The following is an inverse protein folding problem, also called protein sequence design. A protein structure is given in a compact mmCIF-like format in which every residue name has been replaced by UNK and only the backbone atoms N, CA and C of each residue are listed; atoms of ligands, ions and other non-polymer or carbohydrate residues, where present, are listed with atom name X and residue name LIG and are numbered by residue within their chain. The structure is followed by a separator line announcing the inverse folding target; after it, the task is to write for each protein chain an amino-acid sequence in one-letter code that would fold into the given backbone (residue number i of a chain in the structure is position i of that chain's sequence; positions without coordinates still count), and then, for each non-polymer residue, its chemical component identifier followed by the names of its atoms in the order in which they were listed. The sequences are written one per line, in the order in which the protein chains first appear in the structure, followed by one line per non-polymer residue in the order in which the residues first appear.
data_IF_046014247050
#
_entry.id   IF_046014247050
#
_cell.length_a   1.000
_cell.length_b   1.000
_cell.length_c   1.000
_cell.angle_alpha   90.00
_cell.angle_beta   90.00
_cell.angle_gamma   90.00
#
_symmetry.space_group_name_H-M   'P 1'
#
loop_
_entity.id
_entity.type
_entity.pdbx_description
1 polymer ?
#
# COMPACT_ATOMS: atom_id res chain seq x y z
N UNK A 1 54.77 -22.02 46.19
CA UNK A 1 53.34 -21.23 46.17
C UNK A 1 53.16 -21.14 45.15
N UNK A 2 52.77 -22.18 44.46
CA UNK A 2 51.92 -22.06 42.70
C UNK A 2 50.93 -21.41 42.77
N UNK A 3 50.58 -19.37 41.92
CA UNK A 3 49.57 -18.95 41.62
C UNK A 3 49.22 -19.60 40.06
N UNK A 4 47.68 -20.60 40.26
CA UNK A 4 47.17 -20.88 39.11
C UNK A 4 46.20 -19.87 38.93
N UNK A 5 47.07 -19.31 37.53
CA UNK A 5 46.33 -17.74 36.81
C UNK A 5 44.61 -18.55 36.47
N UNK A 6 43.90 -18.43 36.44
CA UNK A 6 42.44 -19.17 35.96
C UNK A 6 41.83 -17.94 35.12
N UNK A 7 42.74 -18.67 33.64
CA UNK A 7 42.06 -18.24 32.16
C UNK A 7 40.55 -18.09 32.02
N UNK A 8 39.48 -17.19 32.49
CA UNK A 8 38.41 -17.20 32.21
C UNK A 8 37.83 -17.06 30.52
N UNK A 9 37.91 -18.15 29.76
CA UNK A 9 37.74 -17.37 28.31
C UNK A 9 36.00 -16.99 28.74
N UNK A 10 35.99 -15.85 28.06
CA UNK A 10 34.57 -15.18 27.99
C UNK A 10 34.46 -15.47 26.37
N UNK A 11 33.88 -16.55 26.02
CA UNK A 11 33.30 -16.86 24.71
C UNK A 11 32.16 -16.19 24.81
N UNK A 12 32.28 -14.88 23.95
CA UNK A 12 31.36 -14.14 23.72
C UNK A 12 30.98 -14.65 22.91
N UNK A 13 29.50 -15.22 22.71
CA UNK A 13 28.38 -15.61 21.62
C UNK A 13 28.64 -14.54 20.60
N UNK A 14 28.85 -14.51 19.59
CA UNK A 14 28.10 -13.64 18.48
C UNK A 14 27.00 -14.24 18.27
N UNK A 15 25.69 -13.78 19.22
CA UNK A 15 24.46 -14.30 18.69
C UNK A 15 24.47 -13.24 17.16
N UNK A 16 24.14 -13.79 15.61
CA UNK A 16 23.84 -12.95 15.27
C UNK A 16 22.01 -12.17 15.68
N UNK A 17 22.62 -11.09 15.52
CA UNK A 17 21.08 -10.31 15.68
C UNK A 17 20.32 -10.74 14.61
N UNK A 18 19.19 -11.31 15.26
CA UNK A 18 17.76 -11.20 14.11
C UNK A 18 17.74 -10.13 13.61
N UNK A 19 17.66 -9.63 12.39
CA UNK A 19 17.18 -8.40 11.45
C UNK A 19 15.91 -8.46 11.30
N UNK A 20 14.86 -7.47 11.77
CA UNK A 20 13.55 -7.60 11.61
C UNK A 20 13.14 -6.43 10.32
N UNK A 21 12.17 -7.40 9.17
CA UNK A 21 12.07 -6.22 8.46
C UNK A 21 10.28 -6.19 8.36
N UNK A 22 9.68 -5.14 8.02
CA UNK A 22 8.49 -5.09 7.94
C UNK A 22 8.05 -4.75 6.41
N UNK A 23 7.21 -5.51 5.96
CA UNK A 23 6.44 -5.06 4.94
C UNK A 23 5.58 -4.53 4.56
N UNK A 24 5.27 -3.32 4.47
CA UNK A 24 4.20 -2.38 3.96
C UNK A 24 3.11 -3.15 2.92
N UNK A 25 1.77 -3.44 3.04
CA UNK A 25 1.00 -3.27 2.37
C UNK A 25 -0.32 -2.93 2.07
N UNK A 26 -1.75 -3.29 2.07
CA UNK A 26 -2.74 -2.94 2.26
C UNK A 26 -3.69 -3.34 2.94
N UNK A 27 -5.08 -2.96 2.93
CA UNK A 27 -6.25 -3.78 3.48
C UNK A 27 -6.12 -5.32 3.75
N UNK A 28 -6.52 -5.75 4.90
CA UNK A 28 -6.25 -7.16 5.05
C UNK A 28 -7.25 -7.97 3.90
N UNK A 29 -8.14 -7.17 3.44
CA UNK A 29 -9.33 -7.62 2.33
C UNK A 29 -8.76 -8.00 0.79
N UNK A 30 -7.48 -6.96 1.04
CA UNK A 30 -7.02 -6.55 -0.23
C UNK A 30 -6.20 -7.19 -0.82
N UNK A 31 -5.50 -7.32 -2.21
CA UNK A 31 -4.18 -8.72 -3.03
C UNK A 31 -3.34 -8.38 -1.80
N UNK A 32 -2.88 -6.96 -1.41
CA UNK A 32 -1.75 -6.53 -1.06
C UNK A 32 -1.07 -7.22 0.13
N UNK A 33 -2.01 -8.06 0.91
CA UNK A 33 -1.91 -8.49 2.57
C UNK A 33 -1.66 -9.34 2.25
N UNK A 34 -2.20 -10.54 1.72
CA UNK A 34 -1.70 -12.17 1.24
C UNK A 34 -0.78 -11.91 0.48
N UNK A 35 -0.23 -11.02 -0.42
CA UNK A 35 1.19 -11.30 -0.80
C UNK A 35 2.08 -10.76 -0.13
N UNK A 36 1.92 -9.65 0.45
CA UNK A 36 2.98 -9.53 1.76
C UNK A 36 3.19 -10.54 2.46
N UNK A 37 2.25 -11.32 3.56
CA UNK A 37 2.56 -11.92 3.96
C UNK A 37 3.28 -13.58 3.25
N UNK A 38 2.59 -13.79 2.45
CA UNK A 38 3.14 -15.24 1.62
C UNK A 38 4.85 -14.86 1.81
N UNK A 39 5.36 -13.16 1.04
CA UNK A 39 6.62 -12.86 1.06
C UNK A 39 7.25 -13.08 2.39
N UNK A 40 6.79 -12.44 3.33
CA UNK A 40 6.99 -12.61 4.96
C UNK A 40 6.97 -14.17 5.39
N UNK A 41 6.87 -14.79 5.00
CA UNK A 41 6.33 -16.30 4.97
C UNK A 41 7.88 -16.72 4.64
N UNK A 42 7.69 -16.99 3.44
CA UNK A 42 9.40 -17.27 2.60
C UNK A 42 10.43 -16.95 2.87
N UNK A 43 10.59 -15.64 3.33
CA UNK A 43 11.90 -14.83 4.37
C UNK A 43 12.07 -15.42 5.45
N UNK A 44 11.04 -16.26 6.09
CA UNK A 44 11.15 -16.59 7.28
C UNK A 44 11.49 -17.99 6.96
N UNK A 45 10.95 -18.87 5.96
CA UNK A 45 11.14 -20.30 5.91
C UNK A 45 12.85 -20.55 5.33
N UNK A 46 12.91 -19.35 4.94
CA UNK A 46 14.70 -19.24 4.20
C UNK A 46 15.62 -19.37 5.25
N UNK A 47 15.04 -19.13 6.54
CA UNK A 47 16.25 -18.79 7.82
C UNK A 47 17.79 -18.31 7.25
N UNK A 48 17.54 -16.89 6.81
CA UNK A 48 18.48 -16.04 6.55
C UNK A 48 19.27 -15.59 7.39
N UNK A 49 18.38 -15.20 8.90
CA UNK A 49 18.63 -14.12 9.73
C UNK A 49 17.83 -13.30 9.83
N UNK A 50 16.84 -13.64 9.37
CA UNK A 50 15.93 -12.46 8.78
C UNK A 50 14.77 -12.46 9.22
N UNK A 51 13.67 -11.53 9.83
CA UNK A 51 12.37 -12.16 10.32
C UNK A 51 11.50 -10.92 9.97
N UNK A 52 10.90 -11.69 8.97
CA UNK A 52 9.93 -10.47 8.17
C UNK A 52 8.06 -10.67 9.29
N UNK A 53 7.69 -9.77 8.53
CA UNK A 53 6.34 -9.52 8.91
C UNK A 53 5.54 -8.89 8.02
N UNK A 54 4.06 -8.82 8.10
CA UNK A 54 3.50 -8.07 7.12
C UNK A 54 2.26 -7.13 7.75
N UNK A 55 2.69 -5.80 7.38
CA UNK A 55 1.86 -4.77 8.11
C UNK A 55 0.62 -4.05 7.12
N UNK A 56 -0.65 -4.20 7.64
CA UNK A 56 -1.78 -3.57 7.47
C UNK A 56 -2.04 -2.19 7.21
N UNK A 57 -2.05 -1.38 5.81
CA UNK A 57 -1.61 -0.23 5.59
C UNK A 57 -2.57 0.72 4.90
N UNK A 58 -2.87 1.93 4.46
CA UNK A 58 -3.83 2.55 3.63
C UNK A 58 -3.32 2.06 2.13
N UNK A 59 -2.20 1.76 2.06
CA UNK A 59 -1.54 1.33 0.65
C UNK A 59 -0.40 1.96 -0.26
N UNK A 60 -0.35 2.11 -1.45
CA UNK A 60 0.86 2.46 -1.92
C UNK A 60 1.54 3.62 -1.58
N UNK A 61 0.75 5.13 -1.35
CA UNK A 61 1.03 6.25 -1.13
C UNK A 61 1.69 6.29 0.53
N UNK A 62 0.82 5.45 1.09
CA UNK A 62 1.12 5.34 3.10
C UNK A 62 2.01 4.63 2.71
N UNK A 63 2.85 3.16 2.30
CA UNK A 63 3.64 2.52 2.07
C UNK A 63 4.92 3.40 1.67
N UNK A 64 5.15 4.02 0.52
CA UNK A 64 6.25 4.96 0.12
C UNK A 64 6.75 6.01 1.13
N UNK A 65 5.62 6.23 2.06
CA UNK A 65 5.62 7.32 3.14
C UNK A 65 6.28 6.85 4.56
N UNK A 66 5.90 5.37 4.57
CA UNK A 66 6.58 5.00 5.48
C UNK A 66 7.99 4.46 5.22
N UNK A 67 8.58 3.84 3.97
CA UNK A 67 10.16 3.91 4.00
C UNK A 67 10.42 4.70 3.95
N UNK A 68 10.24 6.20 3.37
CA UNK A 68 10.88 7.11 3.34
C UNK A 68 10.73 7.75 4.92
N UNK A 69 10.34 7.36 5.94
CA UNK A 69 10.57 7.68 7.02
C UNK A 69 11.35 7.03 7.81
N UNK A 70 11.62 5.56 7.10
CA UNK A 70 12.49 4.60 7.79
C UNK A 70 11.83 3.73 8.56
N UNK A 71 10.33 3.83 8.65
CA UNK A 71 9.10 2.86 9.36
C UNK A 71 9.36 1.61 8.93
N UNK A 72 9.15 1.08 7.01
CA UNK A 72 9.28 -0.05 6.79
C UNK A 72 10.71 0.11 6.11
N UNK A 73 11.00 -1.43 5.81
CA UNK A 73 12.28 -1.69 4.89
C UNK A 73 11.68 -1.97 3.51
N UNK A 74 10.38 -2.38 3.14
CA UNK A 74 9.88 -3.14 2.13
C UNK A 74 8.14 -3.10 2.20
N UNK A 75 7.52 -2.78 0.66
CA UNK A 75 6.33 -2.37 0.76
C UNK A 75 5.66 -2.82 -0.50
N UNK A 76 4.14 -3.17 -0.67
CA UNK A 76 4.13 -3.20 -2.13
C UNK A 76 3.48 -1.90 -2.52
N UNK A 77 3.44 -1.43 -3.42
CA UNK A 77 3.11 -0.33 -4.52
C UNK A 77 3.01 -0.46 -5.76
N UNK A 78 1.84 0.21 -6.24
CA UNK A 78 1.54 0.75 -7.27
C UNK A 78 3.00 0.81 -8.14
N UNK A 79 3.14 0.90 -9.43
CA UNK A 79 4.18 1.06 -10.14
C UNK A 79 4.52 2.96 -11.31
N UNK A 80 3.08 2.95 -11.12
CA UNK A 80 2.71 4.44 -11.46
C UNK A 80 2.87 5.23 -9.58
N UNK A 81 2.44 5.05 -8.71
CA UNK A 81 3.04 5.36 -7.55
C UNK A 81 4.26 5.47 -7.40
N UNK A 82 4.87 4.79 -7.33
CA UNK A 82 6.14 4.37 -6.73
C UNK A 82 7.46 5.55 -7.60
N UNK A 83 6.62 5.54 -9.26
CA UNK A 83 7.18 6.37 -10.23
C UNK A 83 7.06 8.08 -9.98
N UNK A 84 5.53 8.36 -9.46
CA UNK A 84 5.47 9.85 -8.94
C UNK A 84 5.79 10.07 -7.84
N UNK A 85 6.54 9.33 -6.84
CA UNK A 85 6.84 9.74 -5.81
C UNK A 85 8.74 9.91 -5.93
N UNK A 86 9.11 8.94 -6.59
CA UNK A 86 10.51 8.88 -7.16
C UNK A 86 10.77 10.11 -7.98
N UNK A 87 9.39 10.85 -8.61
CA UNK A 87 10.03 12.11 -9.68
C UNK A 87 9.43 13.19 -9.08
N UNK A 88 8.56 12.92 -7.39
CA UNK A 88 8.25 14.33 -6.69
C UNK A 88 6.92 14.94 -7.88
N UNK A 89 6.16 14.38 -8.43
CA UNK A 89 5.24 14.90 -8.94
C UNK A 89 3.74 14.42 -9.26
N UNK A 90 3.10 14.52 -10.03
CA UNK A 90 1.94 14.16 -10.61
C UNK A 90 0.99 13.73 -9.34
N UNK A 91 0.83 13.63 -8.63
CA UNK A 91 -0.42 13.33 -7.35
C UNK A 91 0.43 14.70 -5.81
N UNK A 92 -1.00 14.76 -5.41
CA UNK A 92 -0.46 15.88 -4.39
C UNK A 92 0.09 15.69 -3.36
N UNK A 93 0.53 14.20 -2.83
CA UNK A 93 1.49 13.33 -1.81
C UNK A 93 2.48 13.36 -2.03
N UNK A 94 3.15 13.59 -3.19
CA UNK A 94 4.53 13.71 -3.58
C UNK A 94 4.78 14.98 -4.46
N UNK A 95 3.83 16.28 -4.86
CA UNK A 95 4.17 17.03 -5.48
C UNK A 95 5.37 18.15 -5.39
N UNK A 96 6.51 18.43 -5.65
CA UNK A 96 8.06 18.67 -5.29
C UNK A 96 8.46 18.09 -4.28
N UNK A 97 8.00 17.00 -3.81
CA UNK A 97 8.78 16.10 -2.84
C UNK A 97 9.19 14.66 -3.28
N UNK A 98 10.30 14.54 -3.92
CA UNK A 98 10.79 13.73 -4.86
C UNK A 98 10.90 12.29 -3.59
N UNK A 99 10.96 11.50 -3.39
CA UNK A 99 11.52 10.06 -2.58
C UNK A 99 12.47 9.54 -3.31
N UNK A 100 14.02 10.04 -3.35
CA UNK A 100 14.91 9.19 -3.81
C UNK A 100 15.38 7.97 -3.26
N UNK A 101 14.87 7.35 -2.06
CA UNK A 101 15.66 6.79 -1.24
C UNK A 101 14.66 5.02 -1.54
N UNK A 102 13.81 5.00 -2.33
CA UNK A 102 12.96 3.52 -2.95
C UNK A 102 14.04 3.18 -3.83
N UNK A 103 13.82 1.62 -3.57
CA UNK A 103 14.40 0.56 -4.93
C UNK A 103 13.26 -0.08 -5.39
N UNK A 104 12.79 -0.31 -6.57
CA UNK A 104 12.06 -1.65 -6.79
C UNK A 104 13.13 -2.83 -6.83
N UNK A 105 12.18 -3.95 -6.40
CA UNK A 105 12.80 -5.02 -5.81
C UNK A 105 12.13 -5.80 -7.06
N UNK A 106 10.96 -6.14 -6.99
CA UNK A 106 10.42 -6.91 -8.37
C UNK A 106 9.03 -6.13 -8.78
N UNK A 107 8.55 -6.51 -9.77
CA UNK A 107 7.25 -6.69 -10.16
C UNK A 107 6.24 -7.77 -10.34
N UNK A 108 5.30 -7.79 -9.50
CA UNK A 108 4.81 -8.74 -8.68
C UNK A 108 3.62 -9.41 -9.75
N UNK A 109 2.50 -8.36 -10.25
CA UNK A 109 1.30 -9.04 -11.14
C UNK A 109 0.97 -7.38 -11.75
N UNK A 110 -0.01 -7.62 -12.38
CA UNK A 110 -0.72 -6.62 -13.49
C UNK A 110 -1.93 -6.21 -12.38
N UNK A 111 -2.35 -4.58 -12.39
CA UNK A 111 -2.82 -4.14 -11.78
C UNK A 111 -4.20 -3.45 -12.73
N UNK A 112 -5.29 -4.02 -12.90
CA UNK A 112 -6.13 -3.81 -13.96
C UNK A 112 -7.38 -2.44 -13.04
N UNK A 113 -7.31 -1.69 -13.84
CA UNK A 113 -8.42 -0.57 -12.92
C UNK A 113 -9.94 -0.86 -13.44
N UNK A 114 -10.64 -1.24 -12.40
CA UNK A 114 -12.06 -1.47 -12.66
C UNK A 114 -13.34 -0.54 -12.19
N UNK A 115 -14.29 -0.12 -12.88
CA UNK A 115 -15.26 0.34 -12.41
C UNK A 115 -16.56 -0.29 -12.56
N UNK A 116 -17.20 -0.29 -11.11
CA UNK A 116 -18.47 -0.88 -11.44
C UNK A 116 -19.14 0.07 -10.42
N UNK A 117 -20.45 -0.02 -11.41
CA UNK A 117 -21.62 0.85 -10.89
C UNK A 117 -22.41 -0.30 -10.99
N UNK A 118 -23.79 -0.04 -9.79
CA UNK A 118 -25.00 -0.38 -9.67
C UNK A 118 -25.70 -0.43 -10.90
N UNK A 119 -26.38 -1.74 -11.29
CA UNK A 119 -27.43 -1.49 -12.42
C UNK A 119 -28.44 -0.41 -12.57
N UNK A 120 -28.84 -0.04 -11.29
CA UNK A 120 -30.36 0.82 -11.32
C UNK A 120 -29.62 1.98 -10.62
N UNK A 121 -28.24 2.81 -10.72
CA UNK A 121 -27.53 3.90 -10.72
C UNK A 121 -27.68 4.56 -12.06
N UNK A 122 -27.61 4.21 -13.17
CA UNK A 122 -28.00 5.15 -14.36
C UNK A 122 -26.97 5.70 -14.51
N UNK A 123 -25.76 4.48 -14.46
CA UNK A 123 -24.14 5.19 -14.79
C UNK A 123 -23.98 4.25 -15.85
N UNK A 124 -23.06 4.99 -16.89
CA UNK A 124 -22.70 3.90 -17.93
C UNK A 124 -21.11 4.36 -18.50
N UNK A 125 -20.54 5.64 -18.02
CA UNK A 125 -19.73 6.57 -18.14
C UNK A 125 -19.07 7.46 -16.77
N UNK A 126 -17.83 7.30 -16.97
CA UNK A 126 -17.38 8.34 -16.05
C UNK A 126 -17.90 9.76 -16.11
N UNK A 127 -18.81 10.38 -17.05
CA UNK A 127 -19.07 11.70 -16.57
C UNK A 127 -20.53 11.26 -15.51
N UNK A 128 -21.00 10.01 -15.73
CA UNK A 128 -22.42 9.60 -14.88
C UNK A 128 -22.11 9.81 -13.85
N UNK A 129 -20.72 9.89 -13.32
CA UNK A 129 -20.24 9.61 -12.01
C UNK A 129 -20.78 10.76 -11.47
N UNK A 130 -20.54 12.20 -12.04
CA UNK A 130 -20.96 13.34 -11.10
C UNK A 130 -22.57 13.44 -10.44
N UNK A 131 -22.35 14.12 -9.30
CA UNK A 131 -23.29 13.62 -8.03
C UNK A 131 -23.72 12.23 -8.04
N UNK A 132 -22.88 11.48 -7.89
CA UNK A 132 -23.40 9.86 -7.13
C UNK A 132 -21.98 10.11 -5.92
N UNK A 133 -22.39 8.96 -4.99
CA UNK A 133 -21.91 8.28 -4.13
C UNK A 133 -20.81 7.34 -4.87
N UNK A 134 -19.38 7.58 -4.75
CA UNK A 134 -18.52 6.70 -5.09
C UNK A 134 -17.59 6.14 -4.04
N UNK A 135 -17.33 5.26 -4.21
CA UNK A 135 -16.37 4.69 -3.41
C UNK A 135 -14.87 4.99 -4.07
N UNK A 136 -14.09 5.50 -3.71
CA UNK A 136 -12.48 6.12 -4.23
C UNK A 136 -11.41 5.16 -3.95
N UNK A 137 -11.31 4.40 -2.86
CA UNK A 137 -10.56 3.60 -2.31
C UNK A 137 -10.26 4.36 -0.60
N UNK A 138 -9.01 3.72 -0.40
CA UNK A 138 -8.96 3.80 0.77
C UNK A 138 -8.05 5.07 0.92
N UNK A 139 -8.10 5.94 2.23
CA UNK A 139 -6.92 7.18 2.06
C UNK A 139 -5.53 6.70 2.32
N UNK A 140 -4.82 7.07 1.49
CA UNK A 140 -3.40 7.08 1.01
C UNK A 140 -3.14 5.74 0.21
N UNK A 141 -4.06 5.45 -0.51
CA UNK A 141 -4.34 4.25 -1.53
C UNK A 141 -3.63 4.71 -2.64
N UNK A 142 -3.35 3.62 -3.66
CA UNK A 142 -3.39 4.42 -5.03
C UNK A 142 -4.18 3.73 -5.83
N UNK A 143 -5.12 3.67 -5.40
CA UNK A 143 -6.75 3.34 -5.57
C UNK A 143 -7.21 4.68 -5.53
N UNK A 144 -7.30 5.60 -4.65
CA UNK A 144 -7.79 6.72 -4.36
C UNK A 144 -7.41 7.52 -5.47
N UNK A 145 -5.75 7.77 -5.59
CA UNK A 145 -5.01 8.06 -6.90
C UNK A 145 -5.49 8.29 -8.01
N UNK A 146 -5.91 7.10 -8.53
CA UNK A 146 -6.45 6.43 -9.75
C UNK A 146 -7.38 6.62 -10.10
N UNK A 147 -8.72 6.86 -9.22
CA UNK A 147 -9.94 7.63 -8.99
C UNK A 147 -9.55 8.97 -9.43
N UNK A 148 -8.87 9.84 -8.77
CA UNK A 148 -8.90 11.40 -8.54
C UNK A 148 -8.48 11.47 -9.95
N UNK A 149 -6.97 11.12 -11.09
CA UNK A 149 -6.74 10.84 -11.91
C UNK A 149 -7.64 10.48 -13.20
N UNK A 150 -8.33 9.81 -12.66
CA UNK A 150 -9.78 9.04 -13.88
C UNK A 150 -10.58 10.25 -13.85
N UNK A 151 -10.98 10.47 -12.59
CA UNK A 151 -12.31 11.74 -12.90
C UNK A 151 -11.67 13.14 -13.29
N UNK A 152 -10.22 13.42 -13.04
CA UNK A 152 -9.85 14.63 -13.72
C UNK A 152 -9.69 14.37 -15.47
N UNK A 153 -9.36 13.17 -15.86
CA UNK A 153 -9.54 12.85 -17.54
C UNK A 153 -10.77 12.95 -18.09
N UNK A 154 -11.68 12.85 -17.29
CA UNK A 154 -12.87 13.22 -18.12
C UNK A 154 -13.68 14.59 -17.28
N UNK A 155 -12.56 15.83 -16.84
CA UNK A 155 -12.85 16.92 -16.37
C UNK A 155 -13.90 17.00 -14.90
N UNK A 156 -13.87 16.34 -14.37
CA UNK A 156 -14.76 16.01 -12.59
C UNK A 156 -13.33 16.41 -11.93
N UNK A 157 -13.83 16.35 -10.76
CA UNK A 157 -12.92 16.18 -9.45
C UNK A 157 -14.04 15.10 -8.51
N UNK A 158 -13.19 15.00 -7.38
CA UNK A 158 -14.14 14.96 -6.49
C UNK A 158 -15.12 15.65 -5.79
N UNK A 159 -15.44 16.45 -5.56
CA UNK A 159 -15.88 17.73 -5.01
C UNK A 159 -17.18 17.68 -6.03
N UNK A 160 -17.56 17.17 -7.46
CA UNK A 160 -18.47 16.77 -8.31
C UNK A 160 -19.18 15.44 -7.86
N UNK A 161 -18.62 14.64 -7.34
CA UNK A 161 -19.00 13.70 -6.89
C UNK A 161 -20.58 14.18 -5.67
N UNK A 162 -21.27 13.03 -5.61
CA UNK A 162 -22.53 13.62 -4.45
C UNK A 162 -22.04 13.14 -3.07
N UNK A 163 -20.57 11.98 -3.16
CA UNK A 163 -19.88 11.71 -1.88
C UNK A 163 -18.45 10.96 -2.74
N UNK A 164 -17.66 11.32 -2.19
CA UNK A 164 -16.35 10.38 -2.14
C UNK A 164 -16.41 9.62 -1.22
N UNK A 165 -16.47 8.74 -1.13
CA UNK A 165 -16.60 7.59 0.17
C UNK A 165 -15.21 6.61 0.24
N UNK A 166 -13.95 6.83 0.97
CA UNK A 166 -13.07 6.68 1.22
C UNK A 166 -13.28 5.57 2.19
N UNK A 167 -12.91 3.85 1.75
CA UNK A 167 -12.84 2.62 2.08
C UNK A 167 -12.12 1.72 1.48
N UNK A 168 -12.24 0.64 2.24
CA UNK A 168 -11.57 -0.09 0.94
C UNK A 168 -12.46 -0.73 0.73
N UNK A 169 -12.30 -1.59 -1.05
CA UNK A 169 -13.24 -2.37 -1.55
C UNK A 169 -14.14 -3.13 -1.25
N UNK A 170 -13.77 -4.03 0.16
CA UNK A 170 -14.72 -4.74 0.67
C UNK A 170 -15.52 -4.28 1.27
N UNK A 171 -15.23 -2.86 1.90
CA UNK A 171 -16.60 -2.18 2.75
C UNK A 171 -17.20 -1.26 1.13
N UNK A 172 -16.57 -1.15 0.79
CA UNK A 172 -17.24 -0.39 -0.80
C UNK A 172 -18.57 -1.09 -1.63
N UNK A 173 -18.02 -2.90 -1.52
CA UNK A 173 -19.10 -3.75 -2.24
C UNK A 173 -20.42 -3.62 -1.26
N UNK A 174 -19.89 -3.66 0.46
CA UNK A 174 -21.04 -4.12 0.85
C UNK A 174 -21.84 -2.30 0.82
N UNK A 175 -21.61 -1.37 1.59
CA UNK A 175 -22.40 -0.24 1.05
C UNK A 175 -23.19 0.30 -0.35
N UNK A 176 -22.24 -0.95 -1.65
CA UNK A 176 -23.11 -0.73 -3.24
C UNK A 176 -24.49 -1.67 -2.68
N UNK A 177 -24.09 -2.98 -1.78
CA UNK A 177 -25.41 -4.05 -1.95
C UNK A 177 -26.37 -3.25 -0.66
N UNK A 178 -25.85 -2.65 0.30
CA UNK A 178 -26.76 -1.70 0.82
C UNK A 178 -27.35 -0.34 0.26
N UNK A 179 -27.09 -0.59 -0.80
CA UNK A 179 -27.49 0.88 -1.93
C UNK A 179 -27.23 2.97 -1.08
N UNK A 180 -25.61 2.36 -0.75
CA UNK A 180 -25.28 3.12 0.27
C UNK A 180 -24.22 3.82 -0.75
N UNK A 181 -23.51 3.60 -1.35
CA UNK A 181 -22.73 3.34 -2.42
C UNK A 181 -23.57 3.30 -4.19
N UNK A 182 -23.20 4.38 -5.43
CA UNK A 182 -23.61 4.10 -6.47
C UNK A 182 -22.80 3.33 -7.70
N UNK A 183 -21.54 3.40 -7.29
CA UNK A 183 -20.07 2.80 -7.39
C UNK A 183 -18.88 2.89 -6.90
N UNK A 184 -18.18 1.87 -7.65
CA UNK A 184 -16.40 1.36 -6.76
C UNK A 184 -16.01 1.97 -8.05
#
# INVERSE_FOLDING_TARGET
MRKLILAALTLAGLGLAQEFITIGSGSTTGVYFPVATGIAKLVNDANVGIRANARSTGGSVANINAINAGEFEMALAQNDIAYYAYQGCCIPAFQGKPVKTIRALAALYPEVVHIVARKDAGIRTVADLKGKRVVVGDVGSGTEQNARQILEAYGLTFDDLGQAIRVSASQGIQLMQDKRADAL
#
